data_IF_989407694189
#
_entry.id   IF_989407694189
#
_cell.length_a   1.000
_cell.length_b   1.000
_cell.length_c   1.000
_cell.angle_alpha   90.00
_cell.angle_beta   90.00
_cell.angle_gamma   90.00
#
_symmetry.space_group_name_H-M   'P 1'
#
loop_
_entity.id
_entity.type
_entity.pdbx_description
1 polymer ?
#
# COMPACT_ATOMS: atom_id res chain seq x y z
N UNK A 1 5.06 17.98 -22.61
CA UNK A 1 5.38 16.42 -22.57
C UNK A 1 4.53 16.33 -20.85
N UNK A 2 3.36 15.53 -21.60
CA UNK A 2 2.91 14.86 -20.07
C UNK A 2 3.59 13.64 -20.08
N UNK A 3 3.87 13.66 -18.86
CA UNK A 3 4.69 12.59 -18.39
C UNK A 3 3.56 11.57 -18.21
N UNK A 4 3.18 10.61 -18.96
CA UNK A 4 2.37 9.34 -18.69
C UNK A 4 2.64 8.70 -17.63
N UNK A 5 2.55 9.27 -15.67
CA UNK A 5 2.41 8.87 -14.80
C UNK A 5 2.39 7.32 -14.48
N UNK A 6 2.49 6.53 -14.91
CA UNK A 6 2.48 5.08 -14.94
C UNK A 6 1.55 4.75 -13.09
N UNK A 7 0.07 5.19 -12.97
CA UNK A 7 -0.22 4.86 -11.42
C UNK A 7 0.13 3.20 -10.91
N UNK A 8 1.29 2.77 -10.14
CA UNK A 8 1.02 1.86 -9.64
C UNK A 8 0.27 1.65 -8.42
N UNK A 9 -0.09 0.29 -8.31
CA UNK A 9 -0.51 -0.36 -6.42
C UNK A 9 0.45 -0.69 -6.01
N UNK A 10 0.83 -0.18 -4.49
CA UNK A 10 1.80 -0.64 -4.29
C UNK A 10 1.57 -1.27 -2.58
N UNK A 11 2.11 -2.29 -2.32
CA UNK A 11 2.04 -2.96 -0.75
C UNK A 11 3.26 -2.23 0.10
N UNK A 12 2.19 -1.93 1.11
CA UNK A 12 3.31 -1.35 2.19
C UNK A 12 3.05 -2.14 3.99
N UNK A 13 4.18 -2.85 4.26
CA UNK A 13 4.14 -2.86 5.75
C UNK A 13 3.73 -1.71 7.25
N UNK A 14 2.64 -1.44 7.52
CA UNK A 14 2.55 -1.12 9.05
C UNK A 14 2.88 -1.49 10.15
N UNK A 15 3.90 -0.77 10.99
CA UNK A 15 4.19 -1.31 12.12
C UNK A 15 3.43 -0.46 13.14
N UNK A 16 2.47 -0.87 14.23
CA UNK A 16 1.80 -0.14 14.61
C UNK A 16 2.60 0.02 16.17
N UNK A 17 2.16 0.66 16.73
CA UNK A 17 2.97 1.24 18.66
C UNK A 17 2.88 0.18 19.37
N UNK A 18 2.02 -0.58 19.04
CA UNK A 18 1.60 -1.84 19.88
C UNK A 18 2.42 -3.34 19.22
N UNK A 19 3.33 -2.94 18.07
CA UNK A 19 4.31 -3.89 17.42
C UNK A 19 3.56 -5.15 16.68
N UNK A 20 2.19 -4.76 16.06
CA UNK A 20 1.66 -5.35 15.26
C UNK A 20 1.81 -4.75 14.08
N UNK A 21 1.71 -5.57 13.10
CA UNK A 21 2.23 -5.95 11.71
C UNK A 21 0.69 -5.59 10.78
N UNK A 22 0.74 -4.44 10.12
CA UNK A 22 -0.72 -4.36 9.55
C UNK A 22 0.26 -3.85 7.64
N UNK A 23 -0.90 -4.31 6.62
CA UNK A 23 -0.73 -4.36 5.39
C UNK A 23 -1.95 -2.73 4.80
N UNK A 24 -1.15 -2.52 4.28
CA UNK A 24 -1.97 -1.35 3.44
C UNK A 24 -1.07 -1.28 2.24
N UNK A 25 -2.35 -0.53 1.30
CA UNK A 25 -2.24 -0.53 -0.30
C UNK A 25 -2.39 1.00 -0.16
N UNK A 26 -1.21 1.55 -1.67
CA UNK A 26 -1.62 2.93 -2.01
C UNK A 26 -1.26 3.19 -3.78
N UNK A 27 -2.10 3.40 -4.10
CA UNK A 27 -1.75 3.57 -5.51
C UNK A 27 -1.19 5.24 -5.71
N UNK A 28 -0.12 5.07 -6.43
CA UNK A 28 1.35 6.38 -6.53
C UNK A 28 2.13 5.82 -7.53
N UNK A 29 2.92 7.05 -8.12
CA UNK A 29 3.91 6.88 -9.18
C UNK A 29 4.74 5.87 -9.36
N UNK A 30 5.27 6.30 -7.28
CA UNK A 30 6.46 5.38 -7.26
C UNK A 30 5.87 4.34 -6.05
N UNK A 31 7.32 3.20 -5.80
CA UNK A 31 6.75 2.90 -4.33
C UNK A 31 7.29 3.78 -3.11
N UNK A 32 8.22 5.14 -3.28
CA UNK A 32 8.38 5.82 -2.02
C UNK A 32 7.42 6.94 -2.05
N UNK A 33 6.69 7.38 -2.89
CA UNK A 33 5.31 8.07 -3.26
C UNK A 33 4.03 7.09 -2.03
N UNK A 34 4.48 6.04 -2.26
CA UNK A 34 3.04 4.80 -1.88
C UNK A 34 3.38 4.92 -0.28
N UNK A 35 4.79 4.90 -0.07
CA UNK A 35 5.13 4.40 1.71
C UNK A 35 4.94 6.18 2.04
N UNK A 36 4.94 7.23 1.26
CA UNK A 36 4.68 8.49 2.28
C UNK A 36 3.18 8.61 1.90
N UNK A 37 2.12 8.36 1.05
CA UNK A 37 1.26 8.32 1.29
C UNK A 37 0.62 7.62 2.54
N UNK A 38 0.77 6.49 2.70
CA UNK A 38 0.71 5.62 3.85
C UNK A 38 1.27 5.91 5.21
N UNK A 39 2.15 6.76 5.22
CA UNK A 39 2.90 7.23 6.11
C UNK A 39 1.84 8.52 6.87
N UNK A 40 1.14 9.56 5.86
CA UNK A 40 -0.06 10.62 5.97
C UNK A 40 -0.78 9.75 6.52
N UNK A 41 -1.16 8.42 6.14
CA UNK A 41 -2.60 8.25 6.61
C UNK A 41 -2.49 7.51 7.90
N UNK A 42 -1.55 6.98 8.48
CA UNK A 42 -1.30 6.65 9.81
C UNK A 42 -1.43 7.27 10.74
N UNK A 43 -1.16 6.56 12.31
CA UNK A 43 -1.28 7.90 13.25
C UNK A 43 0.35 8.12 13.62
N UNK A 44 0.10 9.16 14.17
CA UNK A 44 1.87 9.12 15.19
C UNK A 44 2.13 8.31 15.47
N UNK A 45 3.69 7.74 16.06
CA UNK A 45 4.42 6.79 16.66
C UNK A 45 4.39 5.52 15.49
N UNK A 46 3.53 5.15 14.40
CA UNK A 46 3.59 4.22 13.68
C UNK A 46 4.88 4.50 12.39
N UNK A 47 5.16 3.29 11.86
CA UNK A 47 6.07 3.20 11.25
C UNK A 47 5.36 2.95 9.72
N UNK A 48 5.78 2.87 8.50
CA UNK A 48 5.56 2.42 7.15
C UNK A 48 6.96 2.14 6.55
N UNK A 49 6.90 0.52 5.64
CA UNK A 49 8.02 0.43 4.92
C UNK A 49 7.45 -0.75 3.49
N UNK A 50 8.30 -0.75 2.52
CA UNK A 50 7.51 -1.21 1.54
C UNK A 50 7.68 -2.74 2.12
N UNK A 51 6.22 -3.50 1.13
CA UNK A 51 6.02 -4.77 1.70
C UNK A 51 7.31 -5.62 0.75
N UNK A 52 8.50 -6.64 1.17
CA UNK A 52 9.14 -7.40 0.17
C UNK A 52 8.20 -8.21 -0.87
N UNK A 53 6.70 -8.26 -0.27
CA UNK A 53 5.68 -8.86 -0.87
C UNK A 53 5.13 -7.89 -2.04
N UNK A 54 4.64 -8.78 -3.36
CA UNK A 54 4.06 -8.17 -4.26
C UNK A 54 2.71 -8.09 -4.16
N UNK A 55 1.63 -7.32 -4.01
CA UNK A 55 0.08 -7.55 -5.17
C UNK A 55 0.62 -8.55 -6.42
N UNK A 56 -0.21 -9.37 -6.88
CA UNK A 56 -0.80 -10.23 -8.34
C UNK A 56 -1.45 -9.16 -8.96
N UNK A 57 -1.30 -8.93 -10.37
CA UNK A 57 -2.33 -8.05 -11.23
C UNK A 57 -3.82 -8.46 -10.77
N UNK A 58 -4.44 -9.75 -10.75
CA UNK A 58 -5.74 -9.56 -10.16
C UNK A 58 -6.44 -8.81 -9.32
N UNK A 59 -4.95 -9.40 -7.88
CA UNK A 59 -5.72 -8.41 -6.51
C UNK A 59 -5.45 -7.10 -7.21
N UNK A 60 -4.18 -6.48 -7.82
CA UNK A 60 -4.71 -4.97 -8.08
C UNK A 60 -6.21 -4.60 -8.76
N UNK A 61 -6.09 -5.11 -9.42
CA UNK A 61 -7.60 -4.95 -10.21
C UNK A 61 -8.49 -4.92 -9.42
N UNK A 62 -9.00 -6.07 -8.10
CA UNK A 62 -9.66 -6.07 -7.65
C UNK A 62 -9.95 -4.99 -6.33
N UNK A 63 -8.60 -4.26 -6.47
CA UNK A 63 -8.67 -3.17 -5.22
C UNK A 63 -9.58 -2.09 -5.64
N UNK A 64 -9.48 -1.98 -7.24
CA UNK A 64 -9.90 -0.64 -8.00
C UNK A 64 -9.40 0.98 -7.34
N UNK A 65 -8.06 0.79 -7.16
CA UNK A 65 -7.57 1.92 -6.61
C UNK A 65 -7.21 3.47 -7.65
N UNK A 66 -7.62 4.58 -7.02
CA UNK A 66 -7.06 5.55 -7.78
C UNK A 66 -5.84 6.47 -7.45
N UNK A 67 -5.19 6.89 -8.02
CA UNK A 67 -3.94 7.77 -7.29
C UNK A 67 -4.35 8.67 -6.53
N UNK A 68 -3.53 8.71 -5.36
CA UNK A 68 -3.67 8.98 -4.10
C UNK A 68 -4.31 8.54 -2.53
N UNK A 69 -4.97 7.04 -3.20
CA UNK A 69 -5.95 6.01 -2.29
C UNK A 69 -5.01 5.31 -1.87
N UNK A 70 -5.38 5.58 -0.43
CA UNK A 70 -4.73 4.57 0.56
C UNK A 70 -5.57 3.72 1.49
N UNK A 71 -5.29 2.34 1.61
CA UNK A 71 -6.21 1.03 2.22
C UNK A 71 -5.37 0.57 2.86
N UNK A 72 -6.36 -0.06 4.38
CA UNK A 72 -6.21 -1.15 5.04
C UNK A 72 -6.40 -1.85 4.15
N UNK A 73 -5.86 -3.21 3.87
CA UNK A 73 -6.13 -4.56 3.88
C UNK A 73 -5.85 -5.58 4.60
N UNK A 74 -7.24 -6.78 4.69
CA UNK A 74 -6.24 -8.04 5.28
C UNK A 74 -6.01 -8.82 4.28
N UNK A 75 -5.00 -9.63 4.27
CA UNK A 75 -4.83 -10.75 3.29
C UNK A 75 -5.66 -12.04 4.35
N UNK A 76 -6.63 -12.69 3.70
CA UNK A 76 -7.00 -13.78 4.47
C UNK A 76 -6.87 -14.39 3.58
N UNK A 77 -5.62 -15.25 4.13
CA UNK A 77 -5.09 -16.71 3.48
C UNK A 77 -5.77 -17.37 3.20
N UNK A 78 -6.55 -17.55 1.90
CA UNK A 78 -7.38 -18.63 2.04
C UNK A 78 -6.44 -20.07 1.65
N UNK A 79 -5.94 -20.89 2.30
CA UNK A 79 -5.77 -22.15 2.22
C UNK A 79 -6.53 -23.19 1.61
N UNK A 80 -6.71 -23.23 0.34
CA UNK A 80 -7.23 -24.14 -0.44
C UNK A 80 -6.59 -25.61 -0.11
#
# INVERSE_FOLDING_TARGET
MASSSTTGVYLVRVLTDDRANRLWVAAASSSEDAVSLVLNAIPEGWSASLAQEQLTPAEVEALDLKHGEVHQITRTIRMS
#
